data_IF_901950884850
#
_entry.id   IF_901950884850
#
_cell.length_a   1.000
_cell.length_b   1.000
_cell.length_c   1.000
_cell.angle_alpha   90.00
_cell.angle_beta   90.00
_cell.angle_gamma   90.00
#
_symmetry.space_group_name_H-M   'P 1'
#
loop_
_entity.id
_entity.type
_entity.pdbx_description
1 polymer ?
#
# COMPACT_ATOMS: atom_id res chain seq x y z
N UNK A 1 3.61 8.04 6.01
CA UNK A 1 3.49 6.61 5.57
C UNK A 1 2.48 6.63 4.38
N UNK A 2 1.95 5.63 3.71
CA UNK A 2 1.30 5.49 2.81
C UNK A 2 -0.54 5.45 3.55
N UNK A 3 -1.04 5.69 3.63
CA UNK A 3 -2.91 5.71 4.40
C UNK A 3 -3.99 6.09 3.54
N UNK A 4 -3.39 5.97 2.22
CA UNK A 4 -4.54 6.48 1.22
C UNK A 4 -3.61 5.89 -0.12
N UNK A 5 -4.74 5.43 -1.12
CA UNK A 5 -4.33 4.83 -2.49
C UNK A 5 -5.77 4.67 -3.60
N UNK A 6 -5.51 4.49 -4.61
CA UNK A 6 -6.36 4.15 -5.57
C UNK A 6 -6.43 2.88 -6.30
N UNK A 7 -7.72 2.17 -6.17
CA UNK A 7 -7.24 1.14 -7.11
C UNK A 7 -8.55 1.04 -7.84
N UNK A 8 -8.88 2.12 -9.12
CA UNK A 8 -9.90 2.00 -9.91
C UNK A 8 -10.11 1.07 -11.35
N UNK A 9 -8.82 0.59 -11.23
CA UNK A 9 -9.08 -0.60 -12.33
C UNK A 9 -8.95 -1.98 -12.03
N UNK A 10 -9.38 -2.73 -11.09
CA UNK A 10 -8.83 -3.75 -10.53
C UNK A 10 -8.98 -4.96 -10.99
N UNK A 11 -9.84 -4.96 -12.01
CA UNK A 11 -9.69 -6.08 -13.49
C UNK A 11 -8.10 -5.74 -14.56
N UNK A 12 -7.91 -4.49 -15.02
CA UNK A 12 -6.75 -3.96 -15.60
C UNK A 12 -5.48 -4.15 -14.46
N UNK A 13 -5.38 -4.13 -13.03
CA UNK A 13 -4.58 -4.29 -12.16
C UNK A 13 -3.99 -6.05 -11.95
N UNK A 14 -5.20 -6.91 -11.82
CA UNK A 14 -5.35 -7.86 -11.93
C UNK A 14 -4.39 -8.57 -13.12
N UNK A 15 -4.87 -8.55 -14.31
CA UNK A 15 -3.69 -8.73 -15.45
C UNK A 15 -2.79 -8.48 -15.46
N UNK A 16 -2.41 -7.82 -15.18
CA UNK A 16 -1.17 -6.83 -14.91
C UNK A 16 -0.26 -7.77 -13.86
N UNK A 17 -0.52 -8.11 -13.33
CA UNK A 17 -0.15 -9.31 -12.26
C UNK A 17 -0.20 -10.76 -12.65
N UNK A 18 -0.66 -11.18 -14.02
CA UNK A 18 -0.91 -12.24 -14.18
C UNK A 18 -1.93 -13.31 -13.28
N UNK A 19 -3.00 -12.40 -12.54
CA UNK A 19 -4.11 -12.91 -12.16
C UNK A 19 -5.26 -13.23 -12.82
N UNK A 20 -6.22 -13.94 -12.62
CA UNK A 20 -7.42 -13.79 -13.02
C UNK A 20 -8.43 -12.93 -12.68
N UNK A 21 -9.36 -11.76 -12.55
CA UNK A 21 -9.47 -10.67 -12.48
C UNK A 21 -10.68 -11.48 -11.56
N UNK A 22 -11.53 -10.31 -10.28
CA UNK A 22 -12.40 -10.96 -9.93
C UNK A 22 -13.52 -10.05 -10.40
N UNK A 23 -14.41 -10.78 -11.06
CA UNK A 23 -15.97 -9.81 -11.18
C UNK A 23 -16.26 -8.68 -10.39
N UNK A 24 -17.15 -7.90 -10.57
CA UNK A 24 -18.16 -6.87 -10.22
C UNK A 24 -17.19 -5.31 -9.14
N UNK A 25 -15.47 -6.20 -9.09
CA UNK A 25 -15.00 -5.14 -8.04
C UNK A 25 -15.15 -3.71 -8.31
N UNK A 26 -15.59 -2.60 -7.57
CA UNK A 26 -15.77 -1.14 -8.03
C UNK A 26 -14.04 -0.56 -8.19
N UNK A 27 -14.36 0.56 -9.11
CA UNK A 27 -13.41 1.28 -9.05
C UNK A 27 -13.27 2.27 -7.65
N UNK A 28 -11.96 2.40 -6.77
CA UNK A 28 -11.82 3.02 -5.52
C UNK A 28 -10.63 3.86 -5.90
N UNK A 29 -10.75 5.56 -5.48
CA UNK A 29 -10.50 6.38 -5.67
C UNK A 29 -9.90 7.12 -4.01
N UNK A 30 -10.34 6.47 -2.96
CA UNK A 30 -9.95 6.96 -1.91
C UNK A 30 -9.85 5.92 -0.60
N UNK A 31 -8.89 4.64 -1.19
CA UNK A 31 -8.81 3.48 -0.29
C UNK A 31 -8.37 4.15 1.13
N UNK A 32 -8.66 3.71 2.21
CA UNK A 32 -8.97 3.89 3.68
C UNK A 32 -8.38 3.19 4.37
N UNK A 33 -7.56 3.25 5.20
CA UNK A 33 -7.19 1.93 6.64
C UNK A 33 -8.76 1.15 6.81
N UNK A 34 -8.54 -0.02 7.47
CA UNK A 34 -9.75 -0.57 7.35
C UNK A 34 -10.61 -1.25 6.60
N UNK A 35 -10.52 -0.41 5.40
CA UNK A 35 -11.31 -0.90 4.21
C UNK A 35 -10.85 -2.30 3.55
N UNK A 36 -11.97 -2.72 3.08
CA UNK A 36 -11.45 -4.26 2.52
C UNK A 36 -10.50 -3.27 0.61
N UNK A 37 -9.69 -4.51 0.48
CA UNK A 37 -8.85 -3.91 -0.73
C UNK A 37 -8.40 -4.95 -1.51
N UNK A 38 -8.03 -4.83 -2.81
CA UNK A 38 -7.79 -6.07 -3.64
C UNK A 38 -5.82 -6.22 -3.18
N UNK A 39 -5.44 -7.31 -3.48
CA UNK A 39 -4.57 -7.78 -3.38
C UNK A 39 -3.81 -8.96 -4.04
N UNK A 40 -2.84 -8.86 -4.72
CA UNK A 40 -2.61 -10.45 -5.88
C UNK A 40 -1.69 -10.93 -4.90
N UNK A 41 -1.74 -12.50 -4.66
CA UNK A 41 -0.59 -13.41 -3.90
C UNK A 41 -0.35 -14.73 -5.00
N UNK A 42 1.00 -15.37 -4.82
CA UNK A 42 0.90 -16.60 -5.46
C UNK A 42 -0.24 -17.39 -4.50
N UNK A 43 -0.45 -18.92 -5.46
CA UNK A 43 -1.61 -20.07 -5.20
C UNK A 43 -0.71 -20.98 -5.84
N UNK A 44 0.18 -21.67 -5.09
CA UNK A 44 0.80 -22.86 -5.61
C UNK A 44 1.96 -21.92 -7.41
N UNK A 45 1.24 -22.36 -8.66
CA UNK A 45 2.25 -22.22 -9.53
C UNK A 45 1.23 -20.86 -10.28
N UNK A 46 0.32 -20.54 -9.66
CA UNK A 46 -0.87 -19.38 -10.14
C UNK A 46 -0.92 -18.08 -9.27
N UNK A 47 -1.78 -17.19 -9.88
CA UNK A 47 -1.31 -15.98 -8.90
C UNK A 47 -3.20 -16.07 -8.85
N UNK A 48 -3.42 -15.58 -7.66
CA UNK A 48 -4.91 -14.84 -7.32
C UNK A 48 -5.05 -13.66 -6.45
N UNK A 49 -6.35 -13.21 -6.96
CA UNK A 49 -7.14 -12.19 -6.11
C UNK A 49 -7.34 -12.90 -5.17
N UNK A 50 -7.15 -11.50 -4.12
CA UNK A 50 -8.25 -11.88 -3.00
C UNK A 50 -8.54 -10.20 -2.51
N UNK A 51 -9.80 -10.68 -2.03
CA UNK A 51 -10.03 -9.21 -1.13
C UNK A 51 -10.13 -9.17 0.21
N UNK A 52 -9.03 -8.67 1.06
CA UNK A 52 -8.77 -8.64 2.56
C UNK A 52 -9.09 -7.21 3.00
N UNK A 53 -8.87 -7.13 4.18
CA UNK A 53 -9.11 -5.92 5.07
C UNK A 53 -7.55 -5.36 4.88
N UNK A 54 -7.21 -3.97 4.92
CA UNK A 54 -6.09 -3.23 4.99
C UNK A 54 -6.21 -2.65 6.71
N UNK A 55 -5.15 -3.34 6.85
CA UNK A 55 -4.76 -3.25 8.75
C UNK A 55 -4.32 -4.88 9.04
N UNK A 56 -3.38 -5.53 9.25
CA UNK A 56 -2.97 -7.09 9.47
C UNK A 56 -3.30 -6.90 11.12
N UNK A 57 -3.93 -8.02 10.86
CA UNK A 57 -4.38 -9.03 12.42
C UNK A 57 -3.54 -10.09 12.39
N UNK A 58 -2.49 -10.19 13.51
CA UNK A 58 -2.01 -11.83 13.82
C UNK A 58 -2.76 -12.75 13.67
N UNK A 59 -2.39 -13.72 13.22
CA UNK A 59 -3.25 -15.01 13.48
C UNK A 59 -3.17 -15.30 14.81
N UNK A 60 -2.36 -15.02 15.62
CA UNK A 60 -2.45 -15.18 17.04
C UNK A 60 -3.39 -14.29 18.18
N UNK A 61 -3.89 -13.24 17.47
CA UNK A 61 -4.56 -12.26 18.06
C UNK A 61 -6.15 -12.42 18.81
N UNK A 62 -6.25 -12.69 20.41
CA UNK A 62 -7.35 -12.86 20.65
C UNK A 62 -8.45 -11.96 20.51
N UNK A 63 -8.54 -10.65 20.43
CA UNK A 63 -9.61 -9.98 19.78
C UNK A 63 -8.97 -9.16 19.16
N UNK A 64 -9.97 -9.11 17.51
CA UNK A 64 -9.37 -8.51 16.54
C UNK A 64 -9.65 -6.64 16.55
N UNK A 65 -10.89 -6.51 17.66
CA UNK A 65 -11.28 -5.55 17.65
C UNK A 65 -10.53 -4.48 19.16
N UNK A 66 -9.38 -4.90 19.40
CA UNK A 66 -8.72 -4.49 21.05
C UNK A 66 -7.48 -3.86 20.23
N UNK A 67 -7.55 -2.92 19.91
CA UNK A 67 -6.60 -2.04 18.84
C UNK A 67 -6.15 -1.82 17.85
N UNK A 68 -5.44 -1.03 17.39
CA UNK A 68 -4.99 -0.32 16.06
C UNK A 68 -4.42 -1.10 14.95
N UNK A 69 -4.76 -1.98 14.50
CA UNK A 69 -4.44 -2.97 13.11
C UNK A 69 -2.96 -2.21 12.47
N UNK A 70 -1.99 -2.22 12.62
CA UNK A 70 -0.75 -1.44 11.66
C UNK A 70 -1.43 -2.29 9.99
N UNK A 71 -1.48 -0.88 9.48
CA UNK A 71 -1.85 -0.60 7.81
C UNK A 71 -0.37 -0.74 7.27
N UNK A 72 0.77 -0.13 8.00
CA UNK A 72 1.79 -0.68 7.30
C UNK A 72 3.55 -1.36 8.33
N UNK A 73 4.19 -1.97 7.68
CA UNK A 73 5.02 -2.88 7.92
C UNK A 73 6.70 -1.95 7.82
N UNK A 74 7.30 -1.98 8.66
CA UNK A 74 8.74 -0.93 7.99
C UNK A 74 9.62 -1.96 7.80
N UNK A 75 10.14 -2.08 6.25
CA UNK A 75 10.54 -3.15 6.09
C UNK A 75 11.88 -3.34 7.14
N UNK A 76 12.31 -2.93 7.66
CA UNK A 76 14.03 -2.89 8.11
C UNK A 76 13.77 -3.48 9.76
N UNK A 77 12.62 -3.90 9.69
CA UNK A 77 12.34 -4.28 10.93
C UNK A 77 10.80 -5.87 11.04
N UNK A 78 10.54 -5.77 9.64
CA UNK A 78 10.07 -6.73 9.40
C UNK A 78 10.38 -7.97 9.64
N UNK A 79 10.91 -8.26 9.41
CA UNK A 79 11.52 -9.51 9.94
C UNK A 79 12.24 -9.88 11.37
N UNK A 80 12.22 -8.99 12.49
CA UNK A 80 11.95 -9.32 13.66
C UNK A 80 10.97 -8.66 14.43
N UNK A 81 9.66 -8.05 14.03
CA UNK A 81 8.74 -7.88 15.23
C UNK A 81 8.05 -9.46 14.78
N UNK A 82 7.29 -9.53 15.62
CA UNK A 82 6.17 -10.53 15.99
C UNK A 82 5.13 -10.50 14.65
N UNK A 83 4.42 -9.66 15.02
CA UNK A 83 2.76 -9.43 13.87
C UNK A 83 3.44 -9.49 12.42
N UNK A 84 5.26 -9.26 12.04
CA UNK A 84 4.90 -9.51 10.56
C UNK A 84 6.01 -10.36 10.05
N UNK A 85 7.42 -10.71 10.97
CA UNK A 85 7.92 -12.13 10.90
C UNK A 85 7.57 -13.27 9.83
N UNK A 86 6.53 -14.49 10.62
CA UNK A 86 5.64 -15.04 9.78
C UNK A 86 5.08 -14.78 8.53
N UNK A 87 4.41 -13.67 8.44
CA UNK A 87 3.57 -13.39 7.04
C UNK A 87 4.96 -12.53 6.29
N UNK A 88 6.02 -12.46 6.28
CA UNK A 88 7.27 -11.76 5.89
C UNK A 88 7.91 -12.84 5.04
N UNK A 89 7.86 -14.46 5.90
CA UNK A 89 8.30 -15.30 5.11
C UNK A 89 7.32 -16.34 4.64
N UNK A 90 5.69 -16.25 4.40
CA UNK A 90 5.53 -17.17 4.00
C UNK A 90 3.97 -16.69 2.66
N UNK A 91 3.97 -15.58 3.82
CA UNK A 91 2.43 -14.68 3.11
C UNK A 91 2.82 -13.05 2.43
N UNK A 92 3.37 -13.37 1.47
CA UNK A 92 3.87 -11.79 0.84
C UNK A 92 2.54 -11.97 -0.72
N UNK A 93 2.47 -10.43 -0.61
CA UNK A 93 1.06 -10.35 -1.77
C UNK A 93 1.58 -9.25 -2.08
N UNK A 94 1.16 -8.82 -3.73
CA UNK A 94 1.19 -7.20 -3.78
C UNK A 94 0.45 -6.41 -4.00
N UNK A 95 -0.23 -5.44 -3.21
CA UNK A 95 -1.12 -4.65 -2.94
C UNK A 95 -0.75 -3.65 -4.28
N UNK A 96 -1.88 -3.77 -5.55
CA UNK A 96 -1.75 -2.59 -6.71
C UNK A 96 -2.47 -2.14 -6.73
N UNK A 97 -1.92 -0.44 -7.29
CA UNK A 97 -2.62 0.88 -7.24
C UNK A 97 -2.09 1.52 -8.37
N UNK A 98 -3.16 2.49 -8.79
CA UNK A 98 -3.02 3.65 -9.67
C UNK A 98 -2.09 4.65 -9.58
N UNK A 99 -1.95 5.00 -8.19
CA UNK A 99 -1.15 5.56 -7.11
C UNK A 99 -1.35 5.72 -5.64
N UNK A 100 -0.54 6.05 -4.53
CA UNK A 100 -1.13 6.76 -3.39
C UNK A 100 -0.99 8.00 -2.90
N UNK A 101 -1.29 8.17 -1.84
CA UNK A 101 -1.65 9.94 -1.61
C UNK A 101 -0.88 10.46 -0.34
N UNK A 102 -0.27 11.21 -0.29
CA UNK A 102 0.72 11.55 0.55
C UNK A 102 0.36 13.14 1.43
N UNK A 103 0.52 13.38 2.34
CA UNK A 103 0.66 15.09 2.33
C UNK A 103 1.58 16.28 2.84
N UNK A 104 1.46 16.77 2.25
CA UNK A 104 2.44 18.47 2.45
C UNK A 104 2.23 18.65 3.66
N UNK A 105 2.62 18.98 4.79
CA UNK A 105 2.33 19.60 5.79
C UNK A 105 2.81 21.34 5.80
N UNK A 106 1.85 22.15 5.69
CA UNK A 106 2.07 23.48 6.05
C UNK A 106 1.40 24.22 7.81
N UNK A 107 2.45 24.16 8.44
CA UNK A 107 1.70 24.55 10.07
C UNK A 107 0.92 23.69 9.99
N UNK A 108 -0.77 23.92 10.60
CA UNK A 108 -2.04 22.71 11.16
C UNK A 108 -2.59 22.37 9.61
N UNK A 109 -2.37 23.38 8.02
CA UNK A 109 -3.08 22.39 6.56
C UNK A 109 -2.34 21.13 6.41
N UNK A 110 -2.85 20.79 5.91
CA UNK A 110 -2.42 19.19 5.08
C UNK A 110 -2.87 19.42 3.41
N UNK A 111 -2.21 19.66 3.07
CA UNK A 111 -2.17 19.66 1.64
C UNK A 111 -2.09 18.35 0.59
N UNK A 112 -2.66 17.49 0.02
CA UNK A 112 -2.71 15.90 -0.37
C UNK A 112 -1.92 16.41 -1.93
N UNK A 113 -1.20 15.05 -1.82
CA UNK A 113 -0.47 15.32 -3.17
C UNK A 113 -0.77 13.64 -3.93
N UNK A 114 -1.00 13.61 -4.73
CA UNK A 114 -1.41 12.19 -5.47
C UNK A 114 0.40 11.79 -6.03
N UNK A 115 0.71 10.53 -5.46
CA UNK A 115 2.10 10.02 -6.01
C UNK A 115 2.02 8.63 -6.73
N UNK A 116 2.37 8.85 -8.12
CA UNK A 116 1.89 8.03 -9.12
C UNK A 116 3.58 7.59 -10.11
N UNK A 117 3.55 7.02 -11.17
CA UNK A 117 4.69 6.56 -12.05
C UNK A 117 4.08 7.62 -12.71
N UNK A 118 5.27 8.04 -13.63
CA UNK A 118 5.43 9.25 -14.49
C UNK A 118 4.74 8.94 -15.85
N UNK A 119 4.65 7.55 -16.05
CA UNK A 119 4.28 6.74 -17.50
C UNK A 119 2.90 6.35 -17.29
N UNK A 120 2.13 6.41 -16.11
CA UNK A 120 0.68 6.36 -15.58
C UNK A 120 0.34 4.42 -15.48
N UNK A 121 1.90 3.60 -15.61
CA UNK A 121 1.64 2.39 -15.60
C UNK A 121 1.26 1.95 -13.73
N UNK A 122 0.80 0.88 -13.24
CA UNK A 122 0.43 0.80 -11.64
C UNK A 122 1.92 1.28 -11.03
N UNK A 123 1.48 1.23 -9.46
CA UNK A 123 2.35 0.93 -8.86
C UNK A 123 2.54 -0.73 -8.44
N UNK A 124 3.46 -1.47 -7.73
CA UNK A 124 2.68 -2.51 -6.98
C UNK A 124 3.82 -2.68 -5.79
N UNK A 125 2.89 -1.90 -4.63
CA UNK A 125 3.52 -2.08 -3.38
C UNK A 125 3.41 -3.61 -2.95
N UNK A 126 4.42 -3.80 -2.34
CA UNK A 126 5.04 -4.99 -1.84
C UNK A 126 3.95 -4.79 -0.26
N UNK A 127 3.59 -6.21 -0.06
CA UNK A 127 2.29 -6.74 1.20
C UNK A 127 2.69 -7.78 1.76
N UNK A 128 2.29 -7.52 3.05
CA UNK A 128 1.95 -8.45 3.87
C UNK A 128 0.74 -9.55 3.90
N UNK A 129 -0.16 -10.52 4.17
CA UNK A 129 -1.11 -10.77 4.24
C UNK A 129 -1.26 -11.87 5.40
N UNK A 130 -2.28 -11.83 6.82
CA UNK A 130 -2.49 -12.67 7.41
C UNK A 130 -3.95 -13.43 7.86
N UNK A 131 -4.21 -14.57 7.87
CA UNK A 131 -5.45 -14.95 7.91
C UNK A 131 -5.49 -14.97 9.79
N UNK A 132 -6.56 -14.27 10.04
CA UNK A 132 -7.33 -14.44 11.85
C UNK A 132 -8.24 -15.39 11.39
N UNK A 133 -8.70 -16.15 12.33
CA UNK A 133 -9.70 -16.83 12.79
C UNK A 133 -10.32 -17.23 14.61
N UNK A 134 -11.30 -16.63 14.65
CA UNK A 134 -11.88 -17.03 15.77
C UNK A 134 -11.53 -18.25 16.54
N UNK A 135 -11.51 -18.45 18.09
CA UNK A 135 -11.65 -19.68 18.49
C UNK A 135 -12.46 -19.94 19.50
N UNK A 136 -13.71 -19.34 19.01
CA UNK A 136 -14.69 -18.89 19.67
C UNK A 136 -15.95 -19.21 18.80
N UNK A 137 -15.98 -18.87 17.91
CA UNK A 137 -16.73 -18.86 16.89
C UNK A 137 -16.42 -18.99 15.22
N UNK A 138 -17.70 -19.12 14.26
CA UNK A 138 -16.95 -19.07 13.12
C UNK A 138 -16.60 -18.04 12.31
N UNK A 139 -15.81 -16.48 12.69
CA UNK A 139 -15.66 -15.38 12.26
C UNK A 139 -14.00 -15.90 11.79
N UNK A 140 -13.99 -15.67 10.87
CA UNK A 140 -12.49 -15.56 10.05
C UNK A 140 -12.81 -14.42 8.83
N UNK A 141 -11.33 -13.99 8.64
CA UNK A 141 -11.26 -12.93 7.88
C UNK A 141 -9.67 -13.00 7.70
N UNK A 142 -9.39 -12.00 6.54
CA UNK A 142 -7.74 -11.83 6.05
C UNK A 142 -7.41 -10.48 5.73
N UNK A 143 -6.42 -10.22 6.09
CA UNK A 143 -5.93 -8.58 6.76
C UNK A 143 -4.18 -8.88 6.03
N UNK A 144 -4.16 -7.27 5.45
CA UNK A 144 -2.97 -7.08 4.60
C UNK A 144 -2.30 -6.06 5.54
N UNK A 145 -0.78 -5.66 5.50
CA UNK A 145 -0.19 -4.35 5.68
C UNK A 145 0.63 -4.02 4.66
N UNK A 146 0.61 -2.78 4.02
CA UNK A 146 1.65 -2.43 3.26
C UNK A 146 3.28 -2.16 3.76
N UNK A 147 4.62 -3.06 3.20
CA UNK A 147 6.16 -2.80 3.11
C UNK A 147 6.02 -1.25 2.88
N UNK A 148 7.14 -0.74 3.91
CA UNK A 148 7.40 0.80 3.43
C UNK A 148 8.88 0.77 3.85
N UNK A 149 9.84 1.94 3.03
CA UNK A 149 11.26 2.20 3.03
C UNK A 149 11.17 3.26 3.25
N UNK A 150 12.71 3.92 3.11
CA UNK A 150 12.77 5.63 3.06
C UNK A 150 12.06 5.61 2.01
N UNK A 151 12.07 7.56 1.65
CA UNK A 151 11.41 8.40 0.87
C UNK A 151 12.83 8.45 0.07
N UNK A 152 12.36 8.50 -1.60
CA UNK A 152 12.82 8.83 -2.15
C UNK A 152 12.88 11.08 -2.80
N UNK A 153 13.97 11.41 -3.40
CA UNK A 153 13.98 12.86 -3.67
C UNK A 153 12.46 13.38 -3.89
N UNK A 154 11.51 12.66 -4.45
CA UNK A 154 10.28 13.52 -4.69
C UNK A 154 9.30 13.43 -3.34
N UNK A 155 9.36 11.99 -2.71
CA UNK A 155 8.79 12.26 -1.70
C UNK A 155 9.21 12.48 -0.20
N UNK A 156 10.38 12.55 -0.01
CA UNK A 156 10.95 13.41 1.18
C UNK A 156 10.47 14.84 1.66
N UNK A 157 9.89 15.19 0.53
CA UNK A 157 9.48 16.95 1.06
C UNK A 157 7.85 16.37 1.93
N UNK A 158 7.28 15.23 1.43
CA UNK A 158 6.23 15.12 1.85
C UNK A 158 5.93 14.49 2.87
N UNK A 159 7.04 13.09 2.78
CA UNK A 159 6.93 11.56 4.11
C UNK A 159 8.01 11.66 4.12
N UNK A 160 8.84 10.99 5.11
CA UNK A 160 10.27 10.21 5.48
C UNK A 160 9.80 8.75 4.82
N UNK A 161 9.02 8.58 4.70
CA UNK A 161 9.12 7.02 4.32
C UNK A 161 7.81 6.81 2.51
N UNK A 162 7.87 5.88 2.05
CA UNK A 162 7.16 5.53 0.43
C UNK A 162 6.87 4.17 1.16
N UNK A 163 6.14 3.38 0.27
CA UNK A 163 5.62 1.94 0.34
C UNK A 163 7.05 1.16 -0.45
N UNK A 164 7.17 -0.22 -0.19
CA UNK A 164 8.25 -0.70 -1.28
C UNK A 164 7.68 -0.93 -2.39
N UNK A 165 7.92 -0.34 -3.62
CA UNK A 165 7.66 -0.24 -4.88
C UNK A 165 8.67 -1.59 -5.66
N UNK A 166 7.92 -2.71 -6.14
CA UNK A 166 8.14 -3.59 -6.89
C UNK A 166 8.20 -3.42 -8.60
N UNK A 167 9.37 -3.70 -9.07
CA UNK A 167 9.31 -4.07 -10.46
C UNK A 167 8.93 -5.39 -11.06
N UNK A 168 8.62 -5.54 -12.02
CA UNK A 168 8.17 -6.84 -12.57
C UNK A 168 9.43 -7.94 -11.92
N UNK A 169 10.59 -7.80 -11.97
CA UNK A 169 11.50 -9.18 -11.50
C UNK A 169 11.38 -8.89 -10.26
N UNK A 170 11.40 -7.69 -9.22
CA UNK A 170 11.30 -8.14 -7.78
C UNK A 170 9.24 -8.30 -7.21
N UNK A 171 8.47 -8.60 -8.65
CA UNK A 171 7.54 -9.02 -8.01
C UNK A 171 7.42 -10.83 -8.23
N UNK A 172 7.94 -11.23 -9.11
CA UNK A 172 8.70 -12.72 -9.21
C UNK A 172 8.93 -13.11 -7.85
N UNK A 173 10.34 -12.50 -7.44
CA UNK A 173 10.95 -13.07 -6.43
C UNK A 173 9.88 -12.71 -5.08
N UNK A 174 9.31 -11.71 -4.83
CA UNK A 174 8.63 -11.40 -3.80
C UNK A 174 7.34 -12.67 -3.76
N UNK A 175 6.80 -12.64 -5.03
CA UNK A 175 5.66 -13.66 -4.67
C UNK A 175 6.24 -15.40 -4.62
N UNK A 176 7.43 -15.95 -4.97
CA UNK A 176 7.59 -16.95 -4.68
C UNK A 176 8.34 -17.72 -3.72
N UNK A 177 7.00 -18.29 -3.18
CA UNK A 177 6.94 -18.67 -1.89
C UNK A 177 7.86 -19.76 -1.11
N UNK A 178 8.83 -20.36 -2.40
CA UNK A 178 10.19 -20.82 -2.18
C UNK A 178 11.23 -20.48 -0.89
N UNK A 179 10.69 -19.25 -1.45
CA UNK A 179 11.71 -18.11 -0.94
C UNK A 179 11.39 -18.01 0.28
N UNK A 180 11.76 -18.20 1.74
CA UNK A 180 11.43 -18.36 3.04
C UNK A 180 12.83 -17.40 4.00
N UNK A 181 13.87 -17.26 3.53
CA UNK A 181 14.79 -16.16 4.30
C UNK A 181 14.51 -14.71 3.42
N UNK A 182 14.19 -13.78 4.74
CA UNK A 182 14.06 -12.55 4.32
C UNK A 182 14.76 -11.70 4.03
N UNK A 183 16.45 -11.71 4.07
CA UNK A 183 17.17 -11.16 3.71
C UNK A 183 17.28 -11.74 2.01
N UNK A 184 16.63 -12.46 1.39
CA UNK A 184 16.55 -12.57 0.16
C UNK A 184 16.01 -11.26 -1.21
N UNK A 185 15.07 -10.74 -0.05
CA UNK A 185 14.09 -9.13 -0.46
C UNK A 185 14.87 -7.92 0.29
N UNK A 186 15.72 -8.03 0.92
CA UNK A 186 16.84 -6.88 0.59
C UNK A 186 17.15 -5.71 -0.07
N UNK A 187 17.32 -6.22 -1.50
CA UNK A 187 17.48 -5.64 -2.68
C UNK A 187 16.12 -4.59 -2.97
N UNK A 188 14.82 -5.76 -2.69
CA UNK A 188 13.57 -4.85 -3.36
C UNK A 188 13.74 -3.92 -1.63
N UNK A 189 13.93 -3.68 -1.11
CA UNK A 189 13.27 -2.55 -0.02
C UNK A 189 14.28 -1.13 -0.73
N UNK A 190 14.88 -1.01 -1.51
CA UNK A 190 15.68 0.16 -2.26
C UNK A 190 14.46 1.17 -1.95
N UNK A 191 14.56 1.95 -2.09
CA UNK A 191 13.64 3.43 -2.94
C UNK A 191 13.92 3.88 -4.01
N UNK A 192 12.38 3.55 -4.68
CA UNK A 192 11.95 3.57 -5.96
C UNK A 192 12.63 4.68 -6.74
N UNK A 193 13.33 5.17 -8.26
CA UNK A 193 13.85 5.69 -8.43
C UNK A 193 13.34 7.34 -8.85
N UNK A 194 13.26 8.22 -8.26
CA UNK A 194 12.52 9.39 -8.55
C UNK A 194 12.29 9.90 -9.33
N UNK A 195 12.92 10.04 -10.82
CA UNK A 195 12.90 10.44 -12.15
C UNK A 195 11.76 9.46 -12.70
N UNK A 196 11.55 8.46 -12.04
CA UNK A 196 9.95 7.36 -12.16
C UNK A 196 8.78 8.09 -11.60
N UNK A 197 9.18 8.33 -10.97
CA UNK A 197 7.37 9.04 -9.81
C UNK A 197 7.29 10.40 -10.40
N UNK A 198 6.19 11.04 -10.38
CA UNK A 198 5.45 12.24 -9.41
C UNK A 198 4.83 12.56 -9.02
N UNK A 199 4.96 13.62 -8.27
CA UNK A 199 4.11 14.09 -6.87
C UNK A 199 3.08 15.13 -7.41
N UNK A 200 2.03 14.56 -7.81
CA UNK A 200 0.85 15.98 -8.06
C UNK A 200 0.07 16.58 -7.19
N UNK A 201 -0.25 17.92 -6.52
CA UNK A 201 -1.31 18.43 -5.82
C UNK A 201 -2.30 17.84 -6.41
N UNK A 202 -3.65 17.63 -5.74
CA UNK A 202 -5.04 17.15 -5.81
C UNK A 202 -5.73 17.61 -4.89
N UNK A 203 -7.04 17.52 -5.15
CA UNK A 203 -8.17 18.26 -4.39
C UNK A 203 -8.17 17.34 -2.85
N UNK A 204 -8.33 18.85 -2.01
CA UNK A 204 -8.99 18.50 -0.29
C UNK A 204 -9.96 17.44 -0.30
N UNK A 205 -10.51 17.45 -1.04
CA UNK A 205 -11.89 16.47 -0.98
C UNK A 205 -11.20 14.87 -0.89
N UNK A 206 -10.34 14.10 -0.70
CA UNK A 206 -9.52 13.19 -0.65
C UNK A 206 -9.29 13.53 1.17
N UNK A 207 -9.33 14.55 1.76
CA UNK A 207 -9.20 14.28 3.31
C UNK A 207 -10.30 13.31 4.02
N UNK A 208 -11.57 13.60 3.07
CA UNK A 208 -12.63 12.98 4.30
C UNK A 208 -12.61 11.42 3.12
N UNK A 209 -12.86 10.71 4.12
CA UNK A 209 -12.93 9.20 3.40
C UNK A 209 -14.87 8.62 3.21
N UNK A 210 -15.49 9.78 3.08
CA UNK A 210 -16.55 9.55 2.44
C UNK A 210 -16.78 9.90 0.75
N UNK A 211 -15.74 10.85 0.31
CA UNK A 211 -15.54 10.63 -1.11
C UNK A 211 -14.47 10.03 -1.42
N UNK A 212 -15.06 8.56 -2.47
CA UNK A 212 -14.28 7.98 -3.02
C UNK A 212 -14.90 7.58 -4.53
N UNK A 213 -14.22 9.12 -5.27
CA UNK A 213 -14.93 9.58 -6.76
C UNK A 213 -13.65 10.11 -7.16
N UNK A 214 -14.10 10.19 -8.70
CA UNK A 214 -12.89 10.73 -10.06
C UNK A 214 -12.20 12.00 -9.11
N UNK A 215 -13.24 12.83 -8.68
CA UNK A 215 -12.56 14.12 -8.37
C UNK A 215 -11.45 14.50 -6.77
N UNK A 216 -11.31 13.16 -6.68
CA UNK A 216 -10.27 13.38 -5.02
C UNK A 216 -9.24 13.15 -6.05
N UNK A 217 -8.99 13.30 -7.06
CA UNK A 217 -7.84 13.12 -8.60
C UNK A 217 -7.72 14.32 -9.41
N UNK A 218 -8.76 15.13 -8.88
CA UNK A 218 -8.67 16.48 -9.61
C UNK A 218 -7.03 17.42 -9.37
N UNK A 219 -6.40 17.53 -10.33
CA UNK A 219 -5.16 18.22 -10.10
C UNK A 219 -5.48 19.71 -9.45
N UNK A 220 -5.09 20.16 -8.65
CA UNK A 220 -5.50 21.65 -8.30
C UNK A 220 -3.71 22.37 -8.51
N UNK A 221 -3.83 23.48 -8.21
CA UNK A 221 -2.10 24.75 -8.17
C UNK A 221 -2.07 24.42 -7.15
N UNK A 222 -0.35 24.42 -7.00
CA UNK A 222 0.02 23.63 -5.84
C UNK A 222 0.04 25.39 -4.42
N UNK A 223 -0.04 24.82 -3.28
CA UNK A 223 -0.09 25.87 -2.47
C UNK A 223 1.08 26.89 -2.68
N UNK A 224 0.89 28.24 -2.45
CA UNK A 224 2.12 29.55 -2.20
C UNK A 224 2.79 28.60 -1.56
N UNK A 225 4.23 28.28 -1.27
CA UNK A 225 4.57 28.58 0.20
C UNK A 225 4.95 29.76 0.81
N UNK A 226 4.02 29.53 1.59
CA UNK A 226 4.01 30.84 2.62
C UNK A 226 5.68 31.12 3.52
N UNK A 227 6.62 31.59 2.56
CA UNK A 227 7.61 31.96 3.47
C UNK A 227 7.54 32.55 4.12
N UNK A 228 8.65 31.88 5.83
CA UNK A 228 9.00 32.63 6.62
C UNK A 228 9.06 33.56 6.29
N UNK A 229 8.07 34.67 7.10
CA UNK A 229 8.37 36.13 6.91
C UNK A 229 9.65 36.53 8.06
N UNK A 230 10.60 35.91 8.33
CA UNK A 230 11.14 36.40 9.35
C UNK A 230 12.73 36.07 8.91
N UNK A 231 13.40 36.96 8.22
CA UNK A 231 14.81 36.92 8.07
C UNK A 231 15.47 38.25 9.36
#
# INVERSE_FOLDING_TARGET
MCGRFVQKGPGTLAKKLHAEPLEGLPARYNVAPTQDVMIVRADGAERKVAIVRWGLVPSWTADPSAGMAPINARSETADKKPTFREALRKRRCVVPAEGFYEWKRDGERRHPYFVRRRDREPLFMAGLWESWKSSEDAREFESTAILTTSANDVLKDLHERMPVLLRPDGIEIWLDESITNPTAFMPLYLPYPADELVAEPVSERVNSVKYDDPRCLEVVEAPAVTGSLFD
#
